data_IF_463514975127
#
_entry.id   IF_463514975127
#
_cell.length_a   1.000
_cell.length_b   1.000
_cell.length_c   1.000
_cell.angle_alpha   90.00
_cell.angle_beta   90.00
_cell.angle_gamma   90.00
#
_symmetry.space_group_name_H-M   'P 1'
#
loop_
_entity.id
_entity.type
_entity.pdbx_description
1 polymer ?
#
# COMPACT_ATOMS: atom_id res chain seq x y z
N UNK A 1 -5.50 -3.36 -4.52
CA UNK A 1 -3.96 -4.23 -3.82
C UNK A 1 -3.32 -2.55 -4.05
N UNK A 2 -2.77 -2.24 -4.75
CA UNK A 2 -1.69 -1.35 -5.11
C UNK A 2 -1.89 -0.34 -4.58
N UNK A 3 -2.97 0.60 -4.40
CA UNK A 3 -2.61 1.88 -3.82
C UNK A 3 -3.10 1.52 -2.13
N UNK A 4 -3.39 0.97 -1.27
CA UNK A 4 -3.11 0.21 0.02
C UNK A 4 -1.44 0.12 -0.23
N UNK A 5 -0.91 -1.01 -1.35
CA UNK A 5 0.74 -0.74 -0.60
C UNK A 5 1.20 0.59 -0.74
N UNK A 6 1.21 0.95 -1.87
CA UNK A 6 1.73 2.05 -1.74
C UNK A 6 1.29 3.50 -0.55
N UNK A 7 0.56 3.05 0.21
CA UNK A 7 0.30 3.84 1.34
C UNK A 7 1.28 3.18 2.24
N UNK A 8 0.94 2.01 2.20
CA UNK A 8 1.99 1.34 3.22
C UNK A 8 3.40 1.37 3.31
N UNK A 9 3.81 1.41 1.94
CA UNK A 9 4.92 1.88 1.54
C UNK A 9 5.70 3.31 2.15
N UNK A 10 4.81 3.90 1.93
CA UNK A 10 4.97 5.68 2.56
C UNK A 10 5.01 5.71 3.96
N UNK A 11 4.12 5.47 4.70
CA UNK A 11 3.56 5.55 5.91
C UNK A 11 3.09 4.36 7.20
N UNK A 12 3.68 3.06 6.27
CA UNK A 12 3.42 2.03 7.38
C UNK A 12 4.85 1.01 7.57
N UNK A 13 3.93 -0.17 7.54
CA UNK A 13 4.75 -1.57 7.08
C UNK A 13 5.71 -1.65 5.78
N UNK A 14 6.45 -1.68 5.70
CA UNK A 14 7.23 -1.95 4.42
C UNK A 14 6.88 -3.50 4.04
N UNK A 15 7.51 -4.57 4.79
CA UNK A 15 6.91 -5.89 4.60
C UNK A 15 5.59 -5.76 4.16
N UNK A 16 4.51 -5.22 4.77
CA UNK A 16 2.78 -5.22 4.35
C UNK A 16 2.80 -4.44 2.60
N UNK A 17 3.50 -3.29 2.51
CA UNK A 17 3.67 -2.91 1.10
C UNK A 17 4.41 -4.11 0.37
N UNK A 18 5.38 -4.75 0.42
CA UNK A 18 5.57 -5.25 -0.67
C UNK A 18 4.81 -6.50 -0.51
N UNK A 19 4.40 -7.36 0.25
CA UNK A 19 3.27 -8.35 0.17
C UNK A 19 2.15 -7.91 -0.86
N UNK A 20 1.64 -7.05 -0.71
CA UNK A 20 -0.26 -6.67 -1.41
C UNK A 20 0.89 -6.19 -2.76
N UNK A 21 1.75 -5.89 -3.06
CA UNK A 21 2.40 -5.38 -4.40
C UNK A 21 2.51 -6.83 -5.10
N UNK A 22 3.05 -7.46 -4.30
CA UNK A 22 3.55 -9.07 -5.06
C UNK A 22 2.32 -9.67 -5.13
N UNK A 23 0.98 -9.85 -4.21
CA UNK A 23 0.01 -10.11 -4.60
C UNK A 23 -0.57 -9.52 -6.09
N UNK A 24 -0.83 -8.46 -6.14
CA UNK A 24 -1.13 -7.84 -6.76
C UNK A 24 -0.69 -8.11 -8.29
N UNK A 25 0.55 -8.74 -8.11
CA UNK A 25 1.40 -8.52 -9.33
C UNK A 25 1.42 -10.25 -9.85
N UNK A 26 1.14 -11.30 -8.76
CA UNK A 26 0.67 -12.09 -9.05
C UNK A 26 -0.39 -12.74 -9.63
N UNK A 27 -1.25 -11.45 -9.14
CA UNK A 27 -2.78 -11.80 -9.74
C UNK A 27 -2.82 -11.12 -10.97
N UNK A 28 -2.03 -10.93 -11.40
CA UNK A 28 -1.78 -10.06 -12.68
C UNK A 28 -1.46 -11.08 -13.97
N UNK A 29 -0.13 -11.83 -13.41
CA UNK A 29 0.51 -12.33 -14.34
C UNK A 29 -0.07 -13.43 -14.28
N UNK A 30 0.07 -14.65 -12.83
CA UNK A 30 0.19 -15.88 -12.38
C UNK A 30 -1.81 -15.94 -12.46
N UNK A 31 -2.07 -15.42 -11.42
CA UNK A 31 -3.94 -15.52 -11.02
C UNK A 31 -3.86 -15.46 -9.45
N UNK A 32 -4.99 -16.21 -9.21
CA UNK A 32 -5.54 -16.12 -7.83
C UNK A 32 -4.31 -17.49 -6.87
N UNK A 33 -3.89 -16.39 -6.02
CA UNK A 33 -3.57 -17.04 -5.09
C UNK A 33 -4.28 -18.11 -4.33
N UNK A 34 -3.88 -19.21 -4.47
CA UNK A 34 -4.59 -20.61 -4.14
C UNK A 34 -4.05 -21.26 -2.64
N UNK A 35 -2.31 -21.22 -2.84
CA UNK A 35 -1.88 -21.58 -1.91
C UNK A 35 -0.20 -20.95 -2.05
N UNK A 36 0.48 -20.42 -1.03
CA UNK A 36 1.75 -19.97 -1.06
C UNK A 36 2.97 -20.91 -1.15
N UNK A 37 2.73 -22.03 -0.98
CA UNK A 37 4.09 -22.85 -1.25
C UNK A 37 4.16 -23.17 -2.56
N UNK A 38 2.66 -22.76 -3.34
CA UNK A 38 3.19 -22.72 -4.76
C UNK A 38 3.56 -21.55 -5.38
N UNK A 39 3.81 -20.41 -4.78
CA UNK A 39 3.79 -18.96 -5.73
C UNK A 39 5.81 -18.89 -6.66
N UNK A 40 6.12 -19.53 -5.18
CA UNK A 40 7.81 -19.51 -5.54
C UNK A 40 8.25 -20.39 -6.98
N UNK A 41 7.24 -21.56 -7.15
CA UNK A 41 7.58 -22.29 -8.23
C UNK A 41 6.78 -22.02 -9.61
N UNK A 42 5.29 -21.25 -9.43
CA UNK A 42 5.02 -20.33 -10.30
C UNK A 42 5.90 -19.32 -10.47
N UNK A 43 6.04 -19.02 -10.03
CA UNK A 43 7.20 -17.18 -10.42
C UNK A 43 8.21 -17.75 -11.15
N UNK A 44 8.93 -18.89 -10.44
CA UNK A 44 9.95 -19.18 -11.56
C UNK A 44 10.04 -19.99 -12.94
N UNK A 45 8.96 -20.30 -12.93
CA UNK A 45 8.52 -20.98 -14.38
C UNK A 45 8.51 -18.59 -15.26
N UNK A 46 8.23 -18.30 -15.20
CA UNK A 46 8.56 -16.66 -15.54
C UNK A 46 9.91 -15.88 -15.31
N UNK A 47 10.60 -15.91 -14.57
CA UNK A 47 11.29 -15.22 -13.70
C UNK A 47 11.94 -16.13 -12.98
N UNK A 48 13.18 -15.49 -12.71
CA UNK A 48 13.88 -16.43 -11.00
C UNK A 48 13.35 -15.60 -10.14
N UNK A 49 13.00 -15.72 -8.81
CA UNK A 49 12.53 -15.58 -7.81
C UNK A 49 13.06 -14.27 -7.03
N UNK A 50 14.56 -14.03 -7.49
CA UNK A 50 15.11 -12.97 -6.77
C UNK A 50 15.00 -11.58 -8.27
N UNK A 51 14.78 -11.59 -9.38
CA UNK A 51 14.57 -10.72 -10.17
C UNK A 51 12.93 -10.33 -9.88
N UNK A 52 12.38 -11.09 -9.79
CA UNK A 52 10.69 -10.78 -9.28
C UNK A 52 10.92 -9.98 -8.23
N UNK A 53 11.87 -10.64 -7.35
CA UNK A 53 11.51 -9.27 -5.35
C UNK A 53 12.02 -8.16 -6.03
N UNK A 54 13.28 -7.83 -7.55
CA UNK A 54 13.41 -6.69 -7.60
C UNK A 54 12.65 -6.08 -7.79
N UNK A 55 11.77 -6.72 -9.20
CA UNK A 55 10.76 -5.84 -10.46
C UNK A 55 9.74 -5.29 -8.99
N UNK A 56 9.19 -6.30 -8.09
CA UNK A 56 8.64 -5.42 -7.30
C UNK A 56 9.32 -4.67 -6.29
N UNK A 57 10.68 -4.69 -5.61
CA UNK A 57 10.86 -3.41 -5.20
C UNK A 57 11.35 -2.26 -6.15
N UNK A 58 11.12 -2.42 -6.97
CA UNK A 58 11.58 -0.98 -8.24
C UNK A 58 10.02 -0.55 -8.30
N UNK A 59 9.17 -1.24 -8.54
CA UNK A 59 7.62 -0.45 -8.51
C UNK A 59 7.46 -0.21 -7.34
N UNK A 60 7.64 -0.29 -5.98
CA UNK A 60 7.62 0.44 -4.74
C UNK A 60 8.13 1.45 -4.50
N UNK A 61 9.28 1.68 -5.01
CA UNK A 61 10.35 2.88 -5.07
C UNK A 61 9.75 3.66 -5.70
N UNK A 62 9.41 3.86 -6.93
CA UNK A 62 8.63 4.70 -8.26
C UNK A 62 7.04 5.53 -7.83
N UNK A 63 6.54 4.78 -6.48
CA UNK A 63 5.30 4.80 -6.39
C UNK A 63 4.98 6.12 -6.73
N UNK A 64 4.12 6.82 -7.10
CA UNK A 64 3.43 7.83 -7.11
C UNK A 64 3.38 9.02 -5.66
N UNK A 65 3.24 10.00 -5.64
CA UNK A 65 3.49 10.31 -4.76
C UNK A 65 2.01 10.78 -3.74
N UNK A 66 1.81 9.94 -2.53
CA UNK A 66 0.35 9.90 -2.20
C UNK A 66 -0.43 11.24 -2.08
N UNK A 67 0.48 12.62 -2.21
CA UNK A 67 -0.10 13.86 -2.18
C UNK A 67 -0.75 14.23 -3.56
N UNK A 68 -0.66 14.04 -4.65
CA UNK A 68 -1.18 14.20 -5.70
C UNK A 68 -3.08 13.92 -5.93
N UNK A 69 -3.53 14.15 -7.33
CA UNK A 69 -4.96 13.58 -7.21
C UNK A 69 -4.90 12.29 -7.48
N UNK A 70 -5.96 11.36 -7.24
CA UNK A 70 -6.40 9.98 -7.42
C UNK A 70 -5.96 9.72 -8.93
N UNK A 71 -6.91 10.44 -9.64
CA UNK A 71 -6.65 10.77 -11.48
C UNK A 71 -5.28 10.47 -11.87
N UNK A 72 -4.35 11.46 -11.29
CA UNK A 72 -2.85 11.73 -11.67
C UNK A 72 -2.54 10.36 -11.16
N UNK A 73 -2.27 10.25 -9.79
CA UNK A 73 -1.95 9.16 -9.39
C UNK A 73 -2.06 8.04 -10.27
N UNK A 74 -3.07 7.09 -10.72
CA UNK A 74 -3.61 6.14 -11.69
C UNK A 74 -2.68 6.39 -12.53
N UNK A 75 -2.85 7.11 -13.55
CA UNK A 75 -1.87 7.18 -14.66
C UNK A 75 -0.39 7.20 -15.08
N UNK A 76 -0.17 8.14 -13.42
CA UNK A 76 1.77 8.27 -13.58
C UNK A 76 1.76 6.45 -12.85
N UNK A 77 0.92 5.81 -12.06
CA UNK A 77 0.94 4.98 -11.59
C UNK A 77 1.01 3.21 -12.96
N UNK A 78 0.11 3.62 -13.97
CA UNK A 78 0.12 2.73 -14.80
C UNK A 78 1.10 2.97 -15.96
N UNK A 79 1.61 3.99 -15.58
CA UNK A 79 2.77 4.20 -16.91
C UNK A 79 4.34 3.46 -16.32
N UNK A 80 4.55 3.59 -14.54
CA UNK A 80 5.68 2.65 -14.21
C UNK A 80 5.51 1.58 -13.92
N UNK A 81 4.09 0.49 -13.95
CA UNK A 81 3.90 -0.62 -13.79
C UNK A 81 3.83 -0.94 -15.10
N UNK A 82 3.43 -0.53 -16.02
CA UNK A 82 3.96 -1.30 -17.77
C UNK A 82 5.78 -0.54 -18.19
N UNK A 83 6.12 0.12 -17.77
CA UNK A 83 7.66 0.60 -18.13
C UNK A 83 8.23 -0.57 -16.95
N UNK A 84 8.32 -0.95 -15.71
CA UNK A 84 8.65 -2.18 -14.96
C UNK A 84 8.10 -3.41 -15.53
N UNK A 85 6.91 -3.85 -15.81
CA UNK A 85 6.74 -5.20 -16.51
C UNK A 85 7.65 -5.91 -17.91
N UNK A 86 7.65 -4.01 -18.63
CA UNK A 86 8.15 -4.34 -19.54
C UNK A 86 9.96 -4.92 -19.37
N UNK A 87 10.46 -3.93 -18.73
CA UNK A 87 12.17 -4.32 -18.08
C UNK A 87 12.50 -5.68 -17.96
N UNK A 88 11.39 -6.01 -17.00
CA UNK A 88 10.94 -7.10 -16.43
C UNK A 88 10.73 -8.57 -17.69
N UNK A 89 10.27 -8.17 -18.75
CA UNK A 89 9.77 -9.05 -19.71
C UNK A 89 8.69 -9.93 -19.08
N UNK A 90 7.71 -9.37 -18.22
CA UNK A 90 6.52 -9.87 -17.65
C UNK A 90 5.46 -9.73 -18.66
N UNK A 91 4.48 -10.66 -18.78
CA UNK A 91 3.61 -9.99 -19.65
C UNK A 91 2.22 -10.95 -18.92
N UNK A 92 1.44 -9.63 -19.10
CA UNK A 92 -0.43 -9.68 -17.73
C UNK A 92 -0.73 -11.08 -18.80
N UNK A 93 -1.75 -11.58 -18.41
CA UNK A 93 -3.01 -12.09 -18.68
C UNK A 93 -4.18 -11.29 -19.94
N UNK A 94 -4.02 -11.81 -20.70
CA UNK A 94 -4.93 -11.61 -21.70
C UNK A 94 -6.10 -10.59 -21.25
N UNK A 95 -6.95 -11.05 -20.06
CA UNK A 95 -8.00 -10.31 -19.34
C UNK A 95 -7.52 -9.49 -18.07
N UNK A 96 -6.28 -9.85 -17.69
CA UNK A 96 -5.64 -9.08 -16.30
C UNK A 96 -4.83 -7.69 -17.01
N UNK A 97 -5.13 -7.29 -18.24
CA UNK A 97 -4.38 -6.23 -19.06
C UNK A 97 -4.20 -4.55 -17.66
N UNK A 98 -3.07 -3.97 -17.61
CA UNK A 98 -2.92 -3.08 -16.80
C UNK A 98 -4.44 -2.36 -16.47
N UNK A 99 -4.70 -1.94 -17.75
CA UNK A 99 -6.05 -0.99 -17.43
C UNK A 99 -7.26 -1.77 -16.66
N UNK A 100 -7.40 -2.45 -17.58
CA UNK A 100 -8.53 -4.06 -16.40
C UNK A 100 -8.31 -3.28 -14.47
N UNK A 101 -6.80 -3.99 -14.24
CA UNK A 101 -6.83 -3.99 -13.30
C UNK A 101 -6.56 -2.83 -11.74
N UNK A 102 -5.80 -1.67 -12.91
CA UNK A 102 -5.63 -0.56 -12.18
C UNK A 102 -6.92 0.94 -12.77
N UNK A 103 -7.75 0.22 -12.22
CA UNK A 103 -8.78 1.23 -13.12
C UNK A 103 -9.46 2.41 -11.42
N UNK A 104 -9.80 3.33 -11.94
CA UNK A 104 -11.03 3.86 -11.29
C UNK A 104 -12.07 3.89 -11.31
N UNK A 105 -12.91 4.30 -9.99
CA UNK A 105 -14.52 4.13 -10.66
C UNK A 105 -14.83 5.46 -11.45
N UNK A 106 -15.69 5.31 -11.83
CA UNK A 106 -16.30 6.51 -13.16
C UNK A 106 -17.24 7.70 -11.84
N UNK A 107 -17.53 7.56 -11.22
CA UNK A 107 -18.48 7.91 -10.06
C UNK A 107 -18.70 7.15 -8.53
N UNK A 108 -18.63 8.30 -7.54
CA UNK A 108 -19.01 7.30 -6.27
C UNK A 108 -20.22 8.43 -5.80
N UNK A 109 -21.26 7.77 -5.30
CA UNK A 109 -22.39 9.14 -4.90
C UNK A 109 -22.34 9.03 -3.44
N UNK A 110 -21.25 8.93 -2.79
CA UNK A 110 -21.29 9.32 -1.36
C UNK A 110 -19.64 10.37 -1.05
N UNK A 111 -19.14 9.48 -2.45
CA UNK A 111 -17.97 10.69 -2.00
C UNK A 111 -18.04 11.59 -3.30
N UNK A 112 -18.54 12.74 -3.83
CA UNK A 112 -18.42 13.77 -5.23
C UNK A 112 -17.05 14.38 -4.93
N UNK A 113 -16.51 14.24 -6.51
CA UNK A 113 -15.47 14.82 -6.44
C UNK A 113 -14.75 13.96 -6.37
N UNK A 114 -14.77 12.56 -5.47
CA UNK A 114 -13.15 11.67 -5.13
C UNK A 114 -12.29 11.92 -5.85
N UNK A 115 -12.23 11.89 -7.25
CA UNK A 115 -10.92 11.94 -7.91
C UNK A 115 -9.84 12.72 -7.93
N UNK A 116 -10.72 14.37 -7.36
CA UNK A 116 -9.95 15.23 -7.27
C UNK A 116 -9.52 15.61 -5.87
N UNK A 117 -9.33 14.22 -5.17
CA UNK A 117 -8.83 14.61 -4.16
C UNK A 117 -7.53 13.74 -3.87
N UNK A 118 -6.59 14.08 -2.52
CA UNK A 118 -5.72 13.03 -3.02
C UNK A 118 -6.11 11.57 -2.48
N UNK A 119 -4.93 10.53 -2.71
CA UNK A 119 -5.13 9.05 -2.42
C UNK A 119 -5.10 8.69 -0.81
N UNK A 120 -3.98 9.83 -0.26
CA UNK A 120 -3.71 9.49 1.09
C UNK A 120 -4.84 9.54 1.92
N UNK A 121 -5.91 10.50 1.56
CA UNK A 121 -7.08 10.50 2.53
C UNK A 121 -7.97 9.24 2.53
N UNK A 122 -7.86 8.63 1.70
CA UNK A 122 -8.71 6.98 1.51
C UNK A 122 -8.26 5.86 2.42
N UNK A 123 -7.15 6.31 3.06
CA UNK A 123 -6.18 5.31 3.68
C UNK A 123 -6.36 5.79 5.50
N UNK A 124 -6.40 6.54 5.53
CA UNK A 124 -6.27 7.43 6.80
C UNK A 124 -7.59 6.91 7.56
N UNK A 125 -7.45 6.35 8.32
CA UNK A 125 -7.76 5.88 9.43
C UNK A 125 -7.61 6.53 10.77
N UNK A 126 -7.93 7.26 11.27
CA UNK A 126 -7.96 8.28 12.69
C UNK A 126 -6.27 8.79 12.53
N UNK A 127 -6.06 9.92 13.30
CA UNK A 127 -4.71 10.74 13.61
C UNK A 127 -3.63 9.52 13.61
N UNK A 128 -2.79 9.96 13.57
CA UNK A 128 -1.64 9.39 13.88
C UNK A 128 -1.12 10.80 14.77
N UNK A 129 -1.55 10.97 15.75
CA UNK A 129 -0.99 11.24 16.73
C UNK A 129 0.39 10.63 17.00
N UNK A 130 1.69 10.90 17.38
CA UNK A 130 2.36 10.18 17.35
C UNK A 130 2.74 9.77 18.93
N UNK A 131 1.13 10.30 19.72
CA UNK A 131 1.46 9.44 21.24
C UNK A 131 -0.21 9.05 21.39
N UNK A 132 -0.25 8.42 22.04
CA UNK A 132 -2.15 8.56 22.88
C UNK A 132 -1.35 9.11 24.56
N UNK A 133 -1.91 10.29 24.17
CA UNK A 133 -2.60 10.86 25.46
C UNK A 133 -3.59 10.42 26.26
N UNK A 134 -3.75 9.88 27.55
CA UNK A 134 -4.98 9.90 28.31
C UNK A 134 -4.42 9.36 29.71
N UNK A 135 -5.72 9.29 30.59
CA UNK A 135 -5.36 9.00 31.78
C UNK A 135 -4.79 7.73 32.56
N UNK A 136 -3.83 7.34 33.73
CA UNK A 136 -3.67 6.47 34.14
C UNK A 136 -4.70 4.93 34.05
N UNK A 137 -5.89 5.35 34.62
CA UNK A 137 -6.97 4.76 34.25
C UNK A 137 -7.55 4.11 32.40
N UNK A 138 -7.42 5.09 31.67
CA UNK A 138 -7.42 5.64 30.51
C UNK A 138 -6.84 4.47 29.56
N UNK A 139 -5.63 3.66 29.99
CA UNK A 139 -4.53 2.58 29.40
C UNK A 139 -4.31 1.48 30.55
N UNK A 140 -5.40 0.94 31.47
CA UNK A 140 -5.36 0.05 32.16
C UNK A 140 -5.39 -1.40 31.09
N UNK A 141 -3.94 -2.05 31.56
CA UNK A 141 -3.72 -3.10 30.82
C UNK A 141 -3.48 -3.50 29.43
N UNK A 142 -2.58 -2.14 28.81
CA UNK A 142 -2.62 -1.51 27.32
C UNK A 142 -0.92 -1.38 27.71
N UNK A 143 0.25 -1.58 26.87
CA UNK A 143 1.30 -2.18 26.72
C UNK A 143 2.15 -0.88 26.33
N UNK A 144 3.15 0.01 25.69
CA UNK A 144 3.90 0.74 25.15
C UNK A 144 5.20 0.58 24.90
N UNK A 145 5.69 0.95 23.69
CA UNK A 145 7.58 0.95 23.46
C UNK A 145 7.95 2.12 24.67
N UNK A 146 7.27 3.30 24.49
CA UNK A 146 7.69 4.36 25.48
C UNK A 146 6.31 5.13 26.27
N UNK A 147 6.60 5.85 27.47
CA UNK A 147 5.91 6.14 28.30
C UNK A 147 6.37 7.86 28.27
N UNK A 148 5.37 8.82 28.57
CA UNK A 148 5.54 10.18 29.26
C UNK A 148 4.96 10.06 30.28
N UNK A 149 4.96 10.15 31.83
CA UNK A 149 4.01 10.55 32.85
C UNK A 149 4.27 11.94 33.31
N UNK A 150 3.40 12.44 33.16
CA UNK A 150 3.06 14.28 33.41
C UNK A 150 2.22 14.33 34.99
N UNK A 151 2.59 14.52 36.30
CA UNK A 151 2.50 14.59 37.79
C UNK A 151 2.24 15.96 37.82
N UNK A 152 0.70 16.40 37.70
CA UNK A 152 1.24 18.04 37.81
C UNK A 152 0.78 18.49 39.71
N UNK A 153 1.93 18.58 39.90
CA UNK A 153 2.34 19.04 41.55
C UNK A 153 1.05 20.50 42.17
N UNK A 154 0.13 20.19 42.98
CA UNK A 154 -0.65 21.28 42.82
C UNK A 154 0.34 21.70 44.25
N UNK A 155 0.84 22.73 44.38
CA UNK A 155 1.84 23.65 45.34
C UNK A 155 0.13 23.96 46.51
N UNK A 156 0.57 23.33 47.28
CA UNK A 156 -0.28 24.02 48.53
C UNK A 156 0.24 25.35 49.24
N UNK A 157 0.06 26.38 48.98
CA UNK A 157 0.15 27.46 50.06
C UNK A 157 -1.02 27.25 50.98
#
# INVERSE_FOLDING_TARGET
MFAKSAYKWNLGSRKKAFNLCEQAIYSMLIGNIKDTEYIISDINQLISYDKWKNCIIDILIEYPNLNILIRDWIEQFKGILKKRLDIYQLVPKKDKKINNIVKIKSRDNKFKDFKNKSIKIFFEKKNYTTYTRSSVHGVKGETYEALLLYIQSLKKH
#
